data_IF_279952375768
#
_entry.id   IF_279952375768
#
_cell.length_a   1.000
_cell.length_b   1.000
_cell.length_c   1.000
_cell.angle_alpha   90.00
_cell.angle_beta   90.00
_cell.angle_gamma   90.00
#
_symmetry.space_group_name_H-M   'P 1'
#
loop_
_entity.id
_entity.type
_entity.pdbx_description
1 polymer ?
#
# COMPACT_ATOMS: atom_id res chain seq x y z
N UNK A 1 -21.49 -51.76 -29.46
CA UNK A 1 -20.66 -50.61 -28.90
C UNK A 1 -20.67 -49.02 -29.77
N UNK A 2 -21.46 -48.20 -29.60
CA UNK A 2 -21.45 -47.30 -30.46
C UNK A 2 -20.48 -46.12 -30.65
N UNK A 3 -19.69 -45.37 -31.07
CA UNK A 3 -18.54 -44.64 -31.06
C UNK A 3 -19.15 -43.49 -31.12
N UNK A 4 -19.02 -41.82 -30.40
CA UNK A 4 -19.32 -41.13 -30.64
C UNK A 4 -18.08 -40.12 -31.37
N UNK A 5 -18.58 -40.01 -32.71
CA UNK A 5 -18.09 -39.49 -33.76
C UNK A 5 -18.20 -38.23 -33.20
N UNK A 6 -17.84 -37.10 -32.17
CA UNK A 6 -17.58 -35.83 -32.55
C UNK A 6 -17.18 -34.84 -34.15
N UNK A 7 -18.41 -34.48 -34.47
CA UNK A 7 -17.92 -33.96 -35.94
C UNK A 7 -17.63 -32.26 -35.57
N UNK A 8 -15.96 -32.71 -36.36
CA UNK A 8 -15.03 -31.42 -36.78
C UNK A 8 -15.29 -29.81 -37.19
N UNK A 9 -16.85 -29.88 -37.36
CA UNK A 9 -17.61 -28.85 -37.42
C UNK A 9 -17.93 -27.91 -36.25
N UNK A 10 -17.77 -28.16 -35.21
CA UNK A 10 -18.34 -27.62 -33.79
C UNK A 10 -17.20 -27.17 -32.99
N UNK A 11 -15.87 -27.86 -33.37
CA UNK A 11 -14.78 -27.30 -32.47
C UNK A 11 -14.17 -26.13 -32.30
N UNK A 12 -14.73 -25.39 -32.89
CA UNK A 12 -14.47 -23.35 -33.36
C UNK A 12 -15.27 -22.81 -31.98
N UNK A 13 -16.55 -23.46 -31.86
CA UNK A 13 -17.46 -23.53 -30.61
C UNK A 13 -17.30 -23.50 -29.39
N UNK A 14 -16.49 -25.09 -29.39
CA UNK A 14 -16.19 -25.70 -28.02
C UNK A 14 -14.89 -25.11 -27.56
N UNK A 15 -14.29 -24.72 -28.74
CA UNK A 15 -13.02 -24.23 -28.25
C UNK A 15 -12.99 -22.69 -27.53
N UNK A 16 -14.09 -22.35 -28.28
CA UNK A 16 -14.90 -20.41 -27.69
C UNK A 16 -15.54 -20.23 -26.42
N UNK A 17 -16.28 -21.11 -26.31
CA UNK A 17 -16.92 -21.59 -25.41
C UNK A 17 -15.88 -22.16 -23.99
N UNK A 18 -14.60 -22.39 -24.19
CA UNK A 18 -13.70 -22.96 -23.16
C UNK A 18 -13.10 -21.70 -22.86
N UNK A 19 -12.42 -20.77 -23.82
CA UNK A 19 -12.54 -19.62 -23.46
C UNK A 19 -12.90 -18.88 -22.69
N UNK A 20 -14.46 -18.88 -22.93
CA UNK A 20 -14.99 -18.02 -22.72
C UNK A 20 -15.19 -17.71 -20.85
N UNK A 21 -15.41 -19.66 -20.25
CA UNK A 21 -15.43 -19.86 -19.35
C UNK A 21 -14.14 -19.58 -18.82
N UNK A 22 -12.85 -20.32 -18.89
CA UNK A 22 -11.75 -19.66 -18.56
C UNK A 22 -11.49 -18.09 -17.99
N UNK A 23 -11.92 -16.86 -19.03
CA UNK A 23 -11.81 -16.06 -18.85
C UNK A 23 -12.84 -15.49 -17.56
N UNK A 24 -14.00 -16.23 -17.20
CA UNK A 24 -14.95 -15.51 -16.60
C UNK A 24 -14.79 -16.46 -15.72
N UNK A 25 -14.27 -17.65 -14.98
CA UNK A 25 -13.50 -18.19 -13.86
C UNK A 25 -11.88 -17.47 -13.19
N UNK A 26 -11.31 -16.90 -14.41
CA UNK A 26 -10.00 -16.07 -13.89
C UNK A 26 -10.04 -15.40 -12.96
N UNK A 27 -11.15 -14.34 -12.55
CA UNK A 27 -11.41 -13.57 -11.77
C UNK A 27 -10.93 -14.11 -10.46
N UNK A 28 -11.79 -15.24 -10.36
CA UNK A 28 -11.94 -16.21 -8.64
C UNK A 28 -11.13 -17.21 -8.90
N UNK A 29 -10.08 -17.37 -9.19
CA UNK A 29 -8.73 -18.52 -9.67
C UNK A 29 -7.86 -17.24 -8.86
N UNK A 30 -7.75 -16.20 -10.11
CA UNK A 30 -6.18 -15.10 -10.38
C UNK A 30 -6.48 -14.35 -8.76
N UNK A 31 -7.60 -14.27 -8.40
CA UNK A 31 -7.95 -13.43 -7.43
C UNK A 31 -6.61 -11.74 -7.19
N UNK A 32 -7.57 -11.43 -8.69
CA UNK A 32 -6.25 -10.22 -8.64
C UNK A 32 -6.74 -9.54 -7.73
N UNK A 33 -5.57 -9.18 -7.03
CA UNK A 33 -5.96 -7.92 -5.41
C UNK A 33 -5.79 -6.70 -6.52
N UNK A 34 -6.55 -5.39 -6.95
CA UNK A 34 -6.45 -4.56 -7.76
C UNK A 34 -6.12 -3.79 -5.98
N UNK A 35 -4.93 -3.12 -6.10
CA UNK A 35 -4.55 -2.60 -4.41
C UNK A 35 -4.71 -1.19 -4.99
N UNK A 36 -5.91 -1.12 -4.78
CA UNK A 36 -6.24 0.56 -4.70
C UNK A 36 -5.68 1.03 -3.58
N UNK A 37 -4.20 1.86 -3.37
CA UNK A 37 -3.61 2.47 -2.03
C UNK A 37 -4.39 3.80 -1.79
N UNK A 38 -6.37 3.63 -1.39
CA UNK A 38 -6.48 4.14 0.09
C UNK A 38 -6.18 3.68 1.12
N UNK A 39 -5.70 4.57 2.16
CA UNK A 39 -5.27 4.55 3.25
C UNK A 39 -6.32 4.23 4.31
N UNK A 40 -7.24 3.09 3.78
CA UNK A 40 -7.73 2.19 4.81
C UNK A 40 -8.39 0.79 3.83
N UNK A 41 -7.26 0.28 3.75
CA UNK A 41 -7.38 -1.09 3.02
C UNK A 41 -8.35 -1.93 4.76
N UNK A 42 -9.35 -2.26 4.27
CA UNK A 42 -10.44 -2.82 5.04
C UNK A 42 -9.57 -3.97 5.65
N UNK A 43 -9.26 -4.44 7.14
CA UNK A 43 -9.10 -5.54 7.62
C UNK A 43 -10.52 -6.04 7.74
N UNK A 44 -10.07 -7.28 6.62
CA UNK A 44 -10.80 -8.45 6.86
C UNK A 44 -10.45 -9.66 7.55
N UNK A 45 -9.65 -8.80 8.83
CA UNK A 45 -9.69 -10.60 9.35
C UNK A 45 -10.60 -10.08 10.64
N UNK A 46 -11.60 -11.23 10.45
CA UNK A 46 -12.35 -11.36 12.13
C UNK A 46 -11.26 -10.84 13.32
N UNK A 47 -11.80 -9.80 13.49
CA UNK A 47 -11.29 -9.75 14.98
C UNK A 47 -10.80 -10.58 16.11
N UNK A 48 -11.86 -11.69 15.69
CA UNK A 48 -11.62 -13.18 16.69
C UNK A 48 -11.11 -13.62 16.94
N UNK A 49 -9.70 -14.41 15.74
CA UNK A 49 -8.60 -14.90 15.83
C UNK A 49 -7.82 -14.19 15.56
N UNK A 50 -7.43 -13.36 15.69
CA UNK A 50 -5.79 -12.36 15.56
C UNK A 50 -6.43 -12.00 17.42
N UNK A 51 -5.67 -12.71 18.45
CA UNK A 51 -5.30 -12.22 19.98
C UNK A 51 -4.83 -10.62 19.57
N UNK A 52 -5.13 -9.53 19.64
CA UNK A 52 -5.21 -8.14 19.62
C UNK A 52 -3.76 -8.13 20.00
N UNK A 53 -2.83 -8.59 19.05
CA UNK A 53 -1.88 -7.40 18.99
C UNK A 53 -2.23 -6.31 18.62
N UNK A 54 -3.39 -5.80 19.92
CA UNK A 54 -3.05 -3.98 19.80
C UNK A 54 -1.36 -4.23 19.39
N UNK A 55 -1.13 -2.95 18.10
CA UNK A 55 -0.25 -2.61 17.83
C UNK A 55 0.18 -1.53 19.52
N UNK A 56 0.84 -2.38 20.64
CA UNK A 56 1.48 -1.45 21.46
C UNK A 56 2.24 -0.69 20.54
N UNK A 57 1.64 0.08 20.35
CA UNK A 57 2.42 1.61 19.89
C UNK A 57 3.05 2.37 21.63
N UNK A 58 4.17 1.03 21.88
CA UNK A 58 4.89 1.71 22.86
C UNK A 58 5.20 3.01 22.45
N UNK A 59 4.60 4.01 23.12
CA UNK A 59 4.99 5.50 22.84
C UNK A 59 6.77 5.42 23.99
N UNK A 60 7.14 5.26 22.72
CA UNK A 60 8.72 5.86 23.32
C UNK A 60 9.15 6.90 23.44
N UNK A 61 10.04 7.12 24.39
CA UNK A 61 10.53 8.55 24.31
C UNK A 61 11.41 9.14 23.27
N UNK A 62 10.79 10.19 22.28
CA UNK A 62 11.77 10.35 21.45
C UNK A 62 13.09 10.46 21.30
N UNK A 63 13.46 9.94 20.13
CA UNK A 63 15.01 10.01 19.36
C UNK A 63 15.49 11.17 18.83
N UNK A 64 16.60 11.46 18.75
CA UNK A 64 16.86 12.65 17.84
C UNK A 64 17.46 11.96 16.27
N UNK A 65 16.71 12.49 15.87
CA UNK A 65 17.34 12.21 13.75
C UNK A 65 18.68 12.24 13.32
N UNK A 66 19.15 12.94 14.19
CA UNK A 66 20.66 13.55 13.58
C UNK A 66 20.70 14.56 13.82
N UNK A 67 22.09 15.78 14.16
CA UNK A 67 22.44 16.68 14.18
C UNK A 67 22.23 17.61 12.77
N UNK A 68 21.86 17.29 11.74
CA UNK A 68 21.20 17.52 10.34
C UNK A 68 19.84 17.93 10.36
N UNK A 69 18.97 17.37 11.59
CA UNK A 69 17.60 17.67 11.68
C UNK A 69 17.18 18.46 13.00
N UNK A 70 18.30 17.59 14.15
CA UNK A 70 18.12 18.25 15.62
C UNK A 70 19.11 19.33 15.82
N UNK A 71 18.96 20.25 15.72
CA UNK A 71 20.11 21.42 15.95
C UNK A 71 20.15 21.42 17.67
N UNK A 72 21.34 21.48 18.11
CA UNK A 72 21.55 22.27 19.41
C UNK A 72 21.88 23.39 19.48
N UNK A 73 21.42 24.18 18.33
CA UNK A 73 21.68 25.55 18.71
C UNK A 73 20.43 26.41 17.88
N UNK A 74 19.73 25.85 17.41
CA UNK A 74 18.58 26.50 16.60
C UNK A 74 17.23 25.67 17.10
N UNK A 75 16.20 26.52 16.53
CA UNK A 75 14.76 25.75 16.95
C UNK A 75 14.39 25.52 15.41
N UNK A 76 13.42 24.14 15.32
CA UNK A 76 13.16 23.72 14.36
C UNK A 76 11.46 23.08 14.48
N UNK A 77 10.88 23.49 13.23
CA UNK A 77 8.94 23.39 13.33
C UNK A 77 9.02 23.35 12.30
N UNK A 78 7.41 22.57 12.10
CA UNK A 78 6.10 23.19 10.86
C UNK A 78 6.96 21.78 10.28
N UNK A 79 7.16 20.47 10.37
CA UNK A 79 7.38 19.74 9.29
C UNK A 79 6.68 19.31 8.55
N UNK A 80 7.20 18.92 7.10
CA UNK A 80 6.18 18.10 6.14
C UNK A 80 6.85 16.79 5.50
N UNK A 81 6.28 15.76 5.33
CA UNK A 81 7.11 15.08 4.87
C UNK A 81 6.46 14.67 3.15
N UNK A 82 7.14 14.65 2.19
CA UNK A 82 7.21 14.15 1.03
C UNK A 82 5.76 12.94 1.04
N UNK A 83 5.05 13.35 -0.19
CA UNK A 83 3.78 11.98 -0.43
C UNK A 83 4.67 10.99 -0.74
N UNK A 84 6.66 10.23 -1.71
CA UNK A 84 6.85 9.25 -1.51
C UNK A 84 7.84 9.03 -0.32
N UNK A 85 7.87 9.58 0.88
CA UNK A 85 8.50 9.19 1.60
C UNK A 85 10.10 10.11 1.98
N UNK A 86 10.42 10.39 0.72
CA UNK A 86 12.30 10.28 0.65
C UNK A 86 12.71 12.09 1.42
N UNK A 87 11.57 12.82 1.34
CA UNK A 87 12.13 14.16 1.75
C UNK A 87 11.40 14.77 3.59
N UNK A 88 12.26 15.32 4.16
CA UNK A 88 11.45 15.90 4.85
C UNK A 88 11.80 17.43 5.27
N UNK A 89 10.77 18.24 4.67
CA UNK A 89 10.89 19.45 4.75
C UNK A 89 10.39 20.30 5.84
N UNK A 90 10.88 21.19 6.30
CA UNK A 90 11.09 21.66 8.28
C UNK A 90 11.73 23.46 7.74
N UNK A 91 10.99 24.31 8.93
CA UNK A 91 11.69 25.12 9.33
C UNK A 91 12.61 25.37 10.14
N UNK A 92 13.68 26.07 9.93
CA UNK A 92 14.57 26.10 11.15
C UNK A 92 15.39 27.75 11.35
N UNK A 93 15.48 28.05 12.05
CA UNK A 93 15.76 29.41 13.11
C UNK A 93 14.82 30.25 14.00
N UNK A 94 14.95 31.10 14.25
CA UNK A 94 14.25 31.76 14.89
C UNK A 94 12.60 32.71 14.03
N UNK A 95 11.47 33.26 14.53
CA UNK A 95 10.87 33.82 14.07
C UNK A 95 11.73 35.43 14.51
N UNK A 96 11.51 35.88 13.41
CA UNK A 96 12.20 37.22 12.87
C UNK A 96 13.86 37.02 13.50
N UNK A 97 14.01 35.92 13.52
CA UNK A 97 15.74 36.03 13.58
C UNK A 97 16.10 35.11 12.07
N UNK A 98 15.92 35.50 10.86
CA UNK A 98 16.34 34.70 9.95
C UNK A 98 15.91 33.00 9.39
N UNK A 99 14.70 33.01 10.24
CA UNK A 99 14.41 31.27 9.98
C UNK A 99 13.94 31.21 8.49
N UNK A 100 14.66 29.78 7.96
CA UNK A 100 14.38 29.61 6.54
C UNK A 100 13.96 28.11 6.78
N UNK A 101 13.95 27.98 4.77
CA UNK A 101 13.07 26.56 4.69
C UNK A 101 14.20 25.08 4.32
N UNK A 102 13.94 24.49 5.28
CA UNK A 102 15.37 23.36 4.94
C UNK A 102 14.99 21.81 4.68
N UNK A 103 15.55 21.27 4.21
CA UNK A 103 15.03 19.96 2.95
C UNK A 103 15.89 18.69 3.98
N UNK A 104 15.63 18.03 4.35
CA UNK A 104 16.42 16.82 4.78
C UNK A 104 16.06 15.32 4.10
#
# INVERSE_FOLDING_TARGET
MKGISIGRKNAWKWLGAGVAVLCLAAPFVLRPTFRFYSDGGGLKEEVRSAKPSLREVLWQPPRPLGASINSPRTDEYEPAVSPDGRFLAFTRGRPGGGADLWIA
#
